data_IF_311260352354
#
_entry.id   IF_311260352354
#
_cell.length_a   1.000
_cell.length_b   1.000
_cell.length_c   1.000
_cell.angle_alpha   90.00
_cell.angle_beta   90.00
_cell.angle_gamma   90.00
#
_symmetry.space_group_name_H-M   'P 1'
#
loop_
_entity.id
_entity.type
_entity.pdbx_description
1 polymer ?
#
# COMPACT_ATOMS: atom_id res chain seq x y z
N UNK A 1 -44.88 -42.65 11.57
CA UNK A 1 -43.71 -42.05 12.32
C UNK A 1 -42.44 -41.42 11.45
N UNK A 2 -42.82 -40.04 11.31
CA UNK A 2 -41.95 -39.49 10.07
C UNK A 2 -41.51 -37.58 11.08
N UNK A 3 -40.93 -37.97 12.07
CA UNK A 3 -40.11 -36.70 12.62
C UNK A 3 -39.03 -37.35 13.82
N UNK A 4 -37.65 -36.94 12.42
CA UNK A 4 -36.23 -37.10 12.30
C UNK A 4 -35.37 -36.53 11.67
N UNK A 5 -35.57 -36.18 10.20
CA UNK A 5 -34.93 -35.79 9.32
C UNK A 5 -34.63 -34.61 9.37
N UNK A 6 -35.80 -33.15 10.32
CA UNK A 6 -35.07 -32.11 10.12
C UNK A 6 -34.12 -31.73 11.50
N UNK A 7 -34.17 -32.34 12.31
CA UNK A 7 -32.98 -32.46 13.53
C UNK A 7 -31.56 -32.73 12.83
N UNK A 8 -31.84 -33.72 12.26
CA UNK A 8 -30.04 -34.23 11.99
C UNK A 8 -29.59 -33.07 10.65
N UNK A 9 -30.64 -32.71 10.01
CA UNK A 9 -30.46 -31.81 8.69
C UNK A 9 -29.19 -30.25 9.66
N UNK A 10 -30.39 -29.99 10.87
CA UNK A 10 -29.70 -28.82 11.23
C UNK A 10 -28.35 -29.13 12.45
N UNK A 11 -28.09 -30.26 13.13
CA UNK A 11 -26.98 -30.13 13.29
C UNK A 11 -25.40 -30.65 12.06
N UNK A 12 -25.92 -31.28 11.29
CA UNK A 12 -25.08 -31.27 9.89
C UNK A 12 -24.61 -29.71 9.42
N UNK A 13 -25.65 -29.02 9.14
CA UNK A 13 -25.56 -27.28 8.90
C UNK A 13 -24.86 -27.00 9.39
N UNK A 14 -24.94 -27.10 11.06
CA UNK A 14 -24.33 -26.01 12.16
C UNK A 14 -22.57 -26.82 12.18
N UNK A 15 -22.41 -28.08 11.75
CA UNK A 15 -21.38 -28.52 11.79
C UNK A 15 -19.90 -27.84 10.68
N UNK A 16 -20.92 -27.73 9.63
CA UNK A 16 -20.66 -27.09 8.31
C UNK A 16 -19.77 -25.92 7.82
N UNK A 17 -20.97 -24.93 8.75
CA UNK A 17 -20.78 -23.65 9.11
C UNK A 17 -19.74 -23.46 10.01
N UNK A 18 -19.57 -24.23 11.19
CA UNK A 18 -18.05 -24.40 12.23
C UNK A 18 -16.71 -24.70 11.14
N UNK A 19 -17.04 -25.72 10.41
CA UNK A 19 -16.27 -25.96 9.60
C UNK A 19 -15.25 -24.75 8.50
N UNK A 20 -16.62 -24.26 7.94
CA UNK A 20 -16.55 -23.11 6.82
C UNK A 20 -15.86 -21.67 7.95
N UNK A 21 -16.22 -21.34 8.45
CA UNK A 21 -15.54 -20.64 9.29
C UNK A 21 -14.09 -20.56 9.78
N UNK A 22 -13.57 -22.07 10.44
CA UNK A 22 -12.44 -22.25 10.29
C UNK A 22 -11.61 -21.81 9.24
N UNK A 23 -11.89 -22.63 8.33
CA UNK A 23 -11.17 -22.32 7.01
C UNK A 23 -11.10 -21.24 6.03
N UNK A 24 -11.92 -20.06 6.82
CA UNK A 24 -11.79 -18.32 6.43
C UNK A 24 -11.34 -17.69 7.49
N UNK A 25 -11.49 -18.06 8.62
CA UNK A 25 -10.11 -17.62 9.98
C UNK A 25 -8.89 -17.71 9.44
N UNK A 26 -8.75 -19.10 9.08
CA UNK A 26 -7.24 -19.33 8.24
C UNK A 26 -6.88 -18.72 7.15
N UNK A 27 -8.16 -18.64 6.59
CA UNK A 27 -7.88 -17.99 4.75
C UNK A 27 -7.20 -16.50 5.13
N UNK A 28 -8.15 -15.86 5.86
CA UNK A 28 -8.27 -13.92 6.55
C UNK A 28 -6.58 -13.88 6.85
N UNK A 29 -5.99 -14.70 7.81
CA UNK A 29 -4.79 -14.57 8.55
C UNK A 29 -3.75 -14.85 7.33
N UNK A 30 -4.02 -16.20 6.17
CA UNK A 30 -2.54 -16.20 5.13
C UNK A 30 -3.18 -14.62 4.32
N UNK A 31 -4.38 -13.64 4.57
CA UNK A 31 -4.36 -12.79 3.29
C UNK A 31 -3.79 -11.40 4.03
N UNK A 32 -3.95 -11.41 5.55
CA UNK A 32 -3.72 -10.53 5.93
C UNK A 32 -2.23 -10.08 6.01
N UNK A 33 -1.60 -11.49 6.05
CA UNK A 33 0.09 -11.66 6.07
C UNK A 33 0.26 -11.17 4.65
N UNK A 34 0.02 -12.09 3.17
CA UNK A 34 0.54 -11.93 1.90
C UNK A 34 0.07 -10.48 1.45
N UNK A 35 -1.18 -9.97 1.91
CA UNK A 35 -0.65 -8.32 1.24
C UNK A 35 -0.16 -7.58 2.67
N UNK A 36 0.56 -8.25 2.61
CA UNK A 36 2.13 -7.53 3.44
C UNK A 36 2.31 -5.81 2.40
N UNK A 37 1.63 -4.99 3.08
CA UNK A 37 2.24 -3.26 2.40
C UNK A 37 3.23 -3.26 2.32
N UNK A 38 4.26 -3.42 2.65
CA UNK A 38 5.84 -3.83 2.51
C UNK A 38 6.36 -4.01 1.33
N UNK A 39 5.88 -4.31 0.46
CA UNK A 39 6.28 -5.36 -0.92
C UNK A 39 5.99 -4.28 -1.83
N UNK A 40 4.37 -3.43 -2.13
CA UNK A 40 4.40 -2.53 -2.59
C UNK A 40 4.82 -1.25 -2.35
N UNK A 41 4.94 -1.07 -1.08
CA UNK A 41 5.23 0.36 -0.57
C UNK A 41 7.29 0.33 -0.92
N UNK A 42 7.95 -1.02 -1.10
CA UNK A 42 8.88 -1.03 -1.20
C UNK A 42 9.41 -0.29 -2.99
N UNK A 43 8.36 -1.05 -3.62
CA UNK A 43 8.11 -0.95 -5.23
C UNK A 43 8.17 0.60 -5.51
N UNK A 44 6.93 0.98 -4.89
CA UNK A 44 6.62 2.58 -4.55
C UNK A 44 7.99 3.51 -3.95
N UNK A 45 8.88 3.28 -3.25
CA UNK A 45 9.81 3.89 -3.05
C UNK A 45 11.12 4.22 -3.78
N UNK A 46 11.11 2.73 -5.11
CA UNK A 46 12.04 1.99 -5.28
C UNK A 46 11.72 3.15 -6.51
N UNK A 47 10.40 3.61 -7.03
CA UNK A 47 9.92 4.18 -8.26
C UNK A 47 10.41 5.41 -8.23
N UNK A 48 9.93 5.98 -7.05
CA UNK A 48 10.08 7.80 -6.80
C UNK A 48 11.83 7.70 -6.48
N UNK A 49 12.59 6.89 -6.10
CA UNK A 49 14.10 6.81 -6.41
C UNK A 49 14.85 6.81 -7.50
N UNK A 50 14.25 6.00 -8.32
CA UNK A 50 14.53 6.10 -9.75
C UNK A 50 14.40 7.20 -11.18
N UNK A 51 13.47 8.00 -10.31
CA UNK A 51 14.11 9.65 -10.42
C UNK A 51 14.94 10.33 -10.51
N UNK A 52 15.64 10.31 -9.08
CA UNK A 52 17.06 10.25 -9.02
C UNK A 52 18.14 9.75 -9.27
N UNK A 53 18.04 8.57 -8.99
CA UNK A 53 19.15 7.76 -9.47
C UNK A 53 18.87 6.39 -10.33
N UNK A 54 20.09 6.05 -11.00
CA UNK A 54 20.02 5.49 -12.39
C UNK A 54 20.20 3.66 -11.69
N UNK A 55 20.03 3.51 -12.40
CA UNK A 55 20.48 1.43 -12.24
C UNK A 55 21.49 0.87 -11.85
N UNK A 56 22.97 1.65 -11.90
CA UNK A 56 24.12 1.86 -11.85
C UNK A 56 24.32 2.42 -10.16
N UNK A 57 22.74 2.74 -9.57
CA UNK A 57 23.09 3.60 -8.20
C UNK A 57 23.96 4.87 -8.35
N UNK A 58 23.90 5.92 -9.19
CA UNK A 58 25.03 7.09 -9.59
C UNK A 58 22.83 8.03 -9.40
N UNK A 59 23.57 9.24 -8.76
CA UNK A 59 23.12 10.13 -8.80
C UNK A 59 22.35 10.43 -10.43
N UNK A 60 21.10 10.71 -10.87
CA UNK A 60 20.33 11.41 -12.39
C UNK A 60 20.64 13.20 -12.20
N UNK A 61 22.14 13.54 -12.18
CA UNK A 61 23.09 14.85 -12.16
C UNK A 61 21.12 15.69 -12.45
N UNK A 62 21.26 15.63 -14.11
CA UNK A 62 20.08 16.32 -14.57
C UNK A 62 19.29 16.36 -14.10
N UNK A 63 18.29 15.57 -13.68
CA UNK A 63 16.91 15.57 -12.99
C UNK A 63 16.92 16.27 -11.52
N UNK A 64 18.67 15.92 -10.48
CA UNK A 64 18.79 16.64 -9.46
C UNK A 64 19.09 18.42 -9.97
N UNK A 65 19.43 19.11 -11.13
CA UNK A 65 20.18 20.28 -10.99
C UNK A 65 18.66 20.70 -11.67
N UNK A 66 17.44 20.44 -12.40
CA UNK A 66 16.32 20.76 -12.99
C UNK A 66 15.45 21.07 -11.10
N UNK A 67 15.14 19.99 -10.76
CA UNK A 67 14.49 20.38 -9.09
C UNK A 67 15.67 21.27 -8.14
N UNK A 68 16.58 21.41 -8.16
CA UNK A 68 17.66 22.45 -7.47
C UNK A 68 17.31 23.87 -8.20
N UNK A 69 17.06 24.08 -9.57
CA UNK A 69 16.64 25.53 -10.11
C UNK A 69 15.50 25.86 -9.63
N UNK A 70 14.34 24.76 -9.51
CA UNK A 70 13.36 25.21 -9.51
C UNK A 70 12.96 25.70 -7.84
N UNK A 71 13.19 24.79 -6.76
CA UNK A 71 13.07 25.51 -5.57
C UNK A 71 14.03 26.93 -5.23
N UNK A 72 15.36 27.09 -6.02
CA UNK A 72 15.88 28.54 -5.70
C UNK A 72 15.00 29.52 -6.60
N UNK A 73 14.34 29.59 -7.58
CA UNK A 73 13.55 30.22 -8.22
C UNK A 73 12.40 30.41 -7.66
N UNK A 74 12.14 29.45 -6.93
CA UNK A 74 10.63 29.72 -5.94
C UNK A 74 11.43 30.73 -4.96
N UNK A 75 11.93 30.29 -4.17
CA UNK A 75 12.62 30.76 -3.16
C UNK A 75 12.63 32.49 -3.49
N UNK A 76 13.67 32.89 -4.64
CA UNK A 76 14.26 34.14 -5.32
C UNK A 76 12.54 35.07 -5.55
N UNK A 77 11.72 34.28 -6.43
CA UNK A 77 10.54 34.46 -6.70
C UNK A 77 9.66 34.95 -5.53
N UNK A 78 9.30 34.67 -4.46
CA UNK A 78 9.28 34.66 -2.68
C UNK A 78 10.20 35.66 -2.24
N UNK A 79 11.43 35.66 -2.02
CA UNK A 79 12.54 36.65 -1.60
C UNK A 79 11.44 38.37 -2.52
N UNK A 80 11.27 38.40 -3.55
CA UNK A 80 11.29 39.51 -4.58
C UNK A 80 9.73 39.89 -3.75
N UNK A 81 9.17 39.11 -4.15
CA UNK A 81 7.13 39.17 -3.53
C UNK A 81 7.27 40.24 -1.99
N UNK A 82 8.07 39.54 -1.09
CA UNK A 82 8.15 39.66 0.10
C UNK A 82 8.56 41.23 -0.02
N UNK A 83 9.90 41.66 -1.02
CA UNK A 83 10.25 42.72 -0.89
C UNK A 83 9.36 43.85 -1.25
N UNK A 84 8.44 43.77 -2.37
CA UNK A 84 7.41 44.55 -2.69
C UNK A 84 6.13 45.02 -1.67
N UNK A 85 5.85 43.89 -1.02
CA UNK A 85 5.27 44.09 -0.19
C UNK A 85 5.56 44.84 1.44
N UNK A 86 6.82 44.72 1.25
CA UNK A 86 7.57 45.49 2.50
C UNK A 86 7.47 47.44 2.37
#
# INVERSE_FOLDING_TARGET
>A
MAKGGGVDNIDSLEKDIEATRQRLAETIDKLTYRASPKTVARREVASVKAVYVDADGRPRTDNVLKTAGVVIGLVAAMLVLRKLSA
#
